data_IF_634059884176
#
_entry.id   IF_634059884176
#
_cell.length_a   1.000
_cell.length_b   1.000
_cell.length_c   1.000
_cell.angle_alpha   90.00
_cell.angle_beta   90.00
_cell.angle_gamma   90.00
#
_symmetry.space_group_name_H-M   'P 1'
#
loop_
_entity.id
_entity.type
_entity.pdbx_description
1 polymer ?
#
# COMPACT_ATOMS: atom_id res chain seq x y z
N UNK A 1 64.05 42.39 25.11
CA UNK A 1 62.93 42.43 24.18
C UNK A 1 62.95 41.02 23.60
N UNK A 2 61.86 40.00 24.11
CA UNK A 2 60.95 38.89 24.04
C UNK A 2 59.55 39.37 22.64
N UNK A 3 59.96 38.68 21.50
CA UNK A 3 59.24 38.88 20.41
C UNK A 3 58.60 37.15 20.86
N UNK A 4 57.38 37.93 21.04
CA UNK A 4 56.35 36.69 20.95
C UNK A 4 55.17 36.65 19.73
N UNK A 5 55.89 35.78 18.70
CA UNK A 5 54.51 35.48 17.78
C UNK A 5 53.38 35.10 17.75
N UNK A 6 52.60 35.84 17.75
CA UNK A 6 51.14 35.44 17.60
C UNK A 6 50.66 34.18 16.23
N UNK A 7 50.26 33.44 16.83
CA UNK A 7 50.15 31.98 15.97
C UNK A 7 48.45 32.31 15.46
N UNK A 8 48.42 32.02 13.93
CA UNK A 8 47.23 32.56 13.30
C UNK A 8 46.14 31.77 13.32
N UNK A 9 45.03 31.84 14.10
CA UNK A 9 44.22 31.10 14.69
C UNK A 9 43.50 30.68 13.13
N UNK A 10 43.91 29.65 12.49
CA UNK A 10 42.45 28.96 11.50
C UNK A 10 41.31 28.99 11.96
N UNK A 11 40.72 29.75 11.73
CA UNK A 11 39.19 29.52 11.69
C UNK A 11 38.85 28.54 10.36
N UNK A 12 38.20 27.14 10.96
CA UNK A 12 38.17 25.87 10.91
C UNK A 12 36.47 26.38 9.97
N UNK A 13 36.06 26.08 8.73
CA UNK A 13 35.11 26.46 7.90
C UNK A 13 33.41 25.64 8.85
N UNK A 14 32.88 26.02 9.18
CA UNK A 14 31.75 25.92 9.33
C UNK A 14 30.95 24.46 8.85
N UNK A 15 30.93 23.16 9.29
CA UNK A 15 30.65 21.73 8.33
C UNK A 15 29.36 21.94 7.86
N UNK A 16 28.51 21.99 9.26
CA UNK A 16 27.12 22.45 9.50
C UNK A 16 26.72 23.09 8.24
N UNK A 17 26.83 24.55 8.47
CA UNK A 17 26.52 25.34 7.03
C UNK A 17 26.64 25.11 5.36
N UNK A 18 28.08 24.43 5.54
CA UNK A 18 28.49 23.89 4.22
C UNK A 18 27.35 22.66 4.14
N UNK A 19 27.08 21.83 5.04
CA UNK A 19 25.99 20.70 4.90
C UNK A 19 24.98 21.24 3.96
N UNK A 20 24.33 21.84 5.34
CA UNK A 20 23.29 22.45 4.50
C UNK A 20 22.70 23.41 3.39
N UNK A 21 23.54 23.70 3.27
CA UNK A 21 24.00 24.76 1.45
C UNK A 21 24.00 23.63 0.20
N UNK A 22 24.84 22.96 0.55
CA UNK A 22 24.95 21.37 -0.31
C UNK A 22 23.26 20.70 -0.31
N UNK A 23 22.61 20.22 0.45
CA UNK A 23 21.17 20.13 0.93
C UNK A 23 20.48 20.70 -0.14
N UNK A 24 20.57 21.75 0.03
CA UNK A 24 19.59 22.91 -0.55
C UNK A 24 19.87 22.81 -1.74
N UNK A 25 20.84 23.19 -2.16
CA UNK A 25 21.55 23.11 -3.67
C UNK A 25 21.28 21.77 -4.38
N UNK A 26 21.24 20.81 -4.04
CA UNK A 26 21.23 19.01 -4.56
C UNK A 26 19.12 19.14 -4.37
N UNK A 27 18.53 19.40 -3.68
CA UNK A 27 17.18 19.79 -3.39
C UNK A 27 16.49 20.56 -4.72
N UNK A 28 17.10 21.62 -4.52
CA UNK A 28 16.60 22.70 -5.96
C UNK A 28 17.54 21.96 -7.32
N UNK A 29 18.22 21.31 -7.64
CA UNK A 29 18.32 20.60 -9.00
C UNK A 29 17.35 19.74 -9.03
N UNK A 30 17.47 18.96 -7.72
CA UNK A 30 16.28 17.83 -8.18
C UNK A 30 14.75 18.37 -8.88
N UNK A 31 14.08 19.01 -8.13
CA UNK A 31 13.40 19.62 -7.88
C UNK A 31 12.88 20.68 -9.52
N UNK A 32 14.25 21.39 -10.28
CA UNK A 32 14.15 21.71 -11.40
C UNK A 32 13.86 20.52 -12.69
N UNK A 33 14.66 19.62 -12.08
CA UNK A 33 14.84 18.31 -13.06
C UNK A 33 13.36 17.29 -13.22
N UNK A 34 13.01 17.29 -11.98
CA UNK A 34 11.28 16.85 -12.02
C UNK A 34 10.23 17.40 -11.91
N UNK A 35 10.56 18.89 -12.12
CA UNK A 35 9.58 20.00 -12.19
C UNK A 35 8.21 19.64 -12.91
N UNK A 36 8.34 18.88 -13.83
CA UNK A 36 6.80 18.16 -15.03
C UNK A 36 6.04 16.95 -13.51
N UNK A 37 6.87 16.25 -12.82
CA UNK A 37 5.99 15.36 -12.09
C UNK A 37 5.69 15.81 -10.81
N UNK A 38 6.28 16.71 -10.25
CA UNK A 38 5.93 17.38 -9.34
C UNK A 38 4.73 18.26 -9.73
N UNK A 39 4.51 19.06 -10.30
CA UNK A 39 3.32 19.63 -10.95
C UNK A 39 2.31 18.71 -11.55
N UNK A 40 2.18 17.95 -11.66
CA UNK A 40 1.40 16.24 -11.68
C UNK A 40 1.20 15.70 -10.27
N UNK A 41 1.84 15.42 -9.36
CA UNK A 41 1.91 15.14 -8.46
C UNK A 41 0.99 16.05 -7.44
N UNK A 42 1.17 17.32 -7.64
CA UNK A 42 0.29 18.69 -6.91
C UNK A 42 -0.71 18.32 -7.56
N UNK A 43 -0.83 18.61 -8.43
CA UNK A 43 -2.53 18.93 -9.19
C UNK A 43 -3.22 17.73 -9.06
N UNK A 44 -2.60 16.09 -9.00
CA UNK A 44 -3.37 15.44 -8.33
C UNK A 44 -3.89 15.15 -7.26
N UNK A 45 -2.98 15.47 -6.62
CA UNK A 45 -3.02 15.46 -4.42
C UNK A 45 -4.33 16.71 -4.44
N UNK A 46 -3.96 17.60 -5.33
CA UNK A 46 -5.18 18.96 -4.89
C UNK A 46 -6.59 18.86 -5.66
N UNK A 47 -6.74 17.71 -6.62
CA UNK A 47 -7.87 17.55 -7.26
C UNK A 47 -8.68 16.11 -5.93
N UNK A 48 -7.82 15.12 -6.04
CA UNK A 48 -8.27 14.03 -5.12
C UNK A 48 -8.83 14.86 -3.70
N UNK A 49 -8.05 15.80 -3.37
CA UNK A 49 -8.48 16.23 -2.06
C UNK A 49 -9.63 16.95 -2.20
N UNK A 50 -9.38 17.35 -2.95
CA UNK A 50 -10.71 18.84 -3.26
C UNK A 50 -12.29 17.47 -3.63
N UNK A 51 -11.95 16.80 -4.51
CA UNK A 51 -12.62 16.06 -4.53
C UNK A 51 -13.34 15.18 -3.43
N UNK A 52 -12.42 14.58 -2.56
CA UNK A 52 -12.79 13.90 -1.14
C UNK A 52 -14.01 14.88 -0.19
N UNK A 53 -13.24 15.99 -0.62
CA UNK A 53 -14.40 16.61 0.38
C UNK A 53 -15.69 16.81 0.13
N UNK A 54 -15.96 16.33 -1.22
CA UNK A 54 -17.46 15.95 -1.41
C UNK A 54 -18.30 14.94 -1.62
N UNK A 55 -17.15 13.62 -1.72
CA UNK A 55 -17.34 12.66 -1.68
C UNK A 55 -18.28 11.86 -0.51
N UNK A 56 -19.33 11.53 -0.12
CA UNK A 56 -20.37 10.90 0.53
C UNK A 56 -19.69 9.48 0.44
N UNK A 57 -19.25 8.45 2.17
CA UNK A 57 -18.59 7.85 1.60
C UNK A 57 -19.61 6.65 1.72
N UNK A 58 -19.29 5.30 0.67
CA UNK A 58 -20.15 4.74 0.57
C UNK A 58 -20.47 3.64 1.89
N UNK A 59 -22.06 2.71 1.64
CA UNK A 59 -21.76 1.68 2.68
C UNK A 59 -20.56 0.70 3.15
N UNK A 60 -19.80 0.40 2.23
CA UNK A 60 -18.52 -0.69 1.61
C UNK A 60 -17.51 0.67 3.00
N UNK A 61 -17.50 1.63 2.95
CA UNK A 61 -16.53 2.45 3.28
C UNK A 61 -16.50 3.06 4.57
N UNK A 62 -17.69 3.08 5.28
CA UNK A 62 -18.24 3.48 6.43
C UNK A 62 -18.33 1.98 7.20
N UNK A 63 -18.68 1.02 6.65
CA UNK A 63 -18.73 -0.35 7.43
C UNK A 63 -17.05 -0.82 8.13
N UNK A 64 -16.02 -0.40 6.79
CA UNK A 64 -14.87 -0.94 6.98
C UNK A 64 -14.44 -0.41 8.41
N UNK A 65 -14.96 1.49 8.36
CA UNK A 65 -14.42 2.25 9.92
C UNK A 65 -14.74 1.59 10.85
N UNK A 66 -16.43 1.57 10.72
CA UNK A 66 -17.35 1.19 12.22
C UNK A 66 -16.25 -0.29 12.46
N UNK A 67 -16.42 -0.95 11.53
CA UNK A 67 -15.35 -2.38 11.71
C UNK A 67 -13.88 -2.11 12.62
N UNK A 68 -13.38 -1.38 12.06
CA UNK A 68 -12.22 -0.36 12.73
C UNK A 68 -12.08 -0.06 13.88
N UNK A 69 -13.13 0.72 14.21
CA UNK A 69 -13.26 1.58 15.39
C UNK A 69 -14.07 0.50 16.59
N UNK A 70 -14.81 -0.25 16.16
CA UNK A 70 -15.56 -1.39 17.34
C UNK A 70 -15.02 -2.04 17.30
N UNK A 71 -14.28 -2.85 16.53
CA UNK A 71 -13.51 -4.18 17.28
C UNK A 71 -12.07 -4.12 17.69
N UNK A 72 -11.48 -4.87 18.66
CA UNK A 72 -10.47 -5.40 19.42
C UNK A 72 -9.70 -5.70 18.17
N UNK A 73 -8.09 -5.54 18.16
CA UNK A 73 -7.32 -6.32 17.26
C UNK A 73 -6.90 -7.38 16.96
N UNK A 74 -7.42 -8.20 18.12
CA UNK A 74 -7.50 -9.51 17.73
C UNK A 74 -8.67 -9.81 16.92
N UNK A 75 -9.90 -9.55 17.10
CA UNK A 75 -11.16 -9.81 16.26
C UNK A 75 -11.05 -9.08 14.74
N UNK A 76 -10.31 -8.14 14.31
CA UNK A 76 -9.39 -7.92 13.59
C UNK A 76 -8.88 -8.45 12.72
N UNK A 77 -8.09 -9.35 13.41
CA UNK A 77 -7.19 -9.92 13.15
C UNK A 77 -7.83 -11.69 12.47
N UNK A 78 -8.58 -12.05 13.52
CA UNK A 78 -8.90 -13.63 13.26
C UNK A 78 -10.55 -13.72 13.37
N UNK A 79 -11.36 -13.05 13.44
CA UNK A 79 -12.67 -13.05 13.31
C UNK A 79 -13.24 -12.23 12.47
N UNK A 80 -13.06 -11.06 11.86
CA UNK A 80 -13.68 -9.94 10.79
C UNK A 80 -13.34 -10.49 9.15
N UNK A 81 -12.20 -11.23 9.13
CA UNK A 81 -11.65 -11.48 7.87
C UNK A 81 -12.64 -12.54 7.03
N UNK A 82 -12.63 -13.43 7.98
CA UNK A 82 -13.71 -14.80 7.75
C UNK A 82 -15.05 -14.52 7.29
N UNK A 83 -15.65 -13.32 7.83
CA UNK A 83 -16.47 -12.58 6.93
C UNK A 83 -16.45 -11.55 6.29
N UNK A 84 -15.78 -10.76 6.34
CA UNK A 84 -15.34 -9.68 5.01
C UNK A 84 -14.99 -10.34 3.81
N UNK A 85 -13.95 -11.61 3.99
CA UNK A 85 -13.18 -12.06 2.85
C UNK A 85 -11.93 -11.65 2.62
N UNK A 86 -11.60 -10.57 3.06
CA UNK A 86 -10.57 -9.63 2.80
C UNK A 86 -8.97 -9.87 4.24
N UNK A 87 -7.61 -10.11 3.14
CA UNK A 87 -7.22 -10.11 4.70
C UNK A 87 -7.21 -8.47 5.75
N UNK A 88 -6.68 -8.47 7.15
CA UNK A 88 -6.64 -7.40 7.69
C UNK A 88 -6.13 -6.22 7.68
N UNK A 89 -5.35 -6.42 7.02
CA UNK A 89 -4.03 -4.68 6.53
C UNK A 89 -5.10 -3.77 7.29
N UNK A 90 -6.22 -3.41 6.06
CA UNK A 90 -7.13 -2.20 5.49
C UNK A 90 -7.57 -1.85 7.02
N UNK A 91 -8.68 -2.60 8.03
CA UNK A 91 -8.77 -2.31 8.91
C UNK A 91 -7.79 -2.01 10.13
N UNK A 92 -6.42 -2.65 10.07
CA UNK A 92 -5.52 -2.54 10.88
C UNK A 92 -5.07 -1.28 10.81
N UNK A 93 -4.95 -0.54 9.37
CA UNK A 93 -4.98 0.70 9.38
C UNK A 93 -5.53 2.04 9.49
N UNK A 94 -7.15 1.54 9.30
CA UNK A 94 -8.01 2.67 9.72
C UNK A 94 -8.25 2.08 11.56
N UNK A 95 -8.32 1.24 12.33
CA UNK A 95 -8.13 1.14 13.46
C UNK A 95 -7.35 1.96 13.86
N UNK A 96 -5.71 2.83 13.67
CA UNK A 96 -4.84 3.43 14.05
C UNK A 96 -6.09 4.84 14.22
N UNK A 97 -6.19 5.71 13.48
CA UNK A 97 -6.97 6.76 13.86
C UNK A 97 -8.20 6.47 14.25
N UNK A 98 -9.07 5.38 13.82
CA UNK A 98 -10.37 5.03 14.71
C UNK A 98 -9.93 5.64 16.10
N UNK A 99 -9.44 4.43 16.18
CA UNK A 99 -9.03 4.19 18.13
C UNK A 99 -8.39 5.62 19.13
N UNK A 100 -7.80 6.27 18.28
CA UNK A 100 -7.33 7.84 18.47
C UNK A 100 -8.66 8.64 18.87
N UNK A 101 -9.17 8.39 18.24
CA UNK A 101 -10.35 9.17 18.35
C UNK A 101 -11.14 10.51 17.19
N UNK A 102 -10.19 10.22 16.10
CA UNK A 102 -10.47 10.62 14.78
C UNK A 102 -11.58 10.94 14.20
N UNK A 103 -12.23 12.18 14.12
CA UNK A 103 -13.91 11.63 13.20
C UNK A 103 -13.44 11.16 11.96
N UNK A 104 -14.52 10.48 11.95
CA UNK A 104 -15.20 9.40 11.13
C UNK A 104 -14.31 10.07 9.33
N UNK A 105 -15.09 10.69 8.91
CA UNK A 105 -14.73 11.10 7.80
C UNK A 105 -13.13 11.60 7.45
N UNK A 106 -12.80 12.40 8.57
CA UNK A 106 -11.43 13.00 8.57
C UNK A 106 -10.38 11.42 8.54
N UNK A 107 -10.67 10.64 9.51
CA UNK A 107 -9.78 9.61 9.69
C UNK A 107 -9.72 8.63 8.46
N UNK A 108 -11.16 8.51 7.46
CA UNK A 108 -10.77 7.51 6.81
C UNK A 108 -10.46 7.92 5.61
N UNK A 109 -10.95 9.33 5.31
CA UNK A 109 -10.51 9.75 3.99
C UNK A 109 -8.89 10.66 4.13
N UNK A 110 -8.43 11.09 4.93
CA UNK A 110 -6.82 11.21 5.20
C UNK A 110 -5.96 9.88 5.10
N UNK A 111 -6.48 8.83 5.69
CA UNK A 111 -5.69 7.20 5.55
C UNK A 111 -5.44 7.36 4.00
N UNK A 112 -6.94 7.72 3.17
CA UNK A 112 -7.30 6.95 1.99
C UNK A 112 -6.27 7.54 0.85
N UNK A 113 -6.06 9.14 0.99
CA UNK A 113 -5.27 10.32 0.69
C UNK A 113 -4.14 10.09 0.57
N UNK A 114 -3.38 9.58 1.92
CA UNK A 114 -2.34 9.44 2.03
C UNK A 114 -1.32 8.32 1.35
N UNK A 115 -2.24 7.17 1.12
CA UNK A 115 -2.13 5.78 0.15
C UNK A 115 -2.34 6.10 -1.14
N UNK A 116 -3.27 7.35 -1.41
CA UNK A 116 -3.53 7.92 -3.17
C UNK A 116 -2.29 8.56 -3.49
N UNK A 117 -1.64 9.40 -2.54
CA UNK A 117 -0.36 10.35 -2.75
C UNK A 117 0.55 9.21 -2.67
N UNK A 118 1.22 8.07 -1.44
CA UNK A 118 2.22 7.23 -2.12
C UNK A 118 2.00 6.37 -3.41
N UNK A 119 0.84 5.99 -3.67
CA UNK A 119 0.99 5.51 -4.80
C UNK A 119 1.50 6.24 -6.35
N UNK A 120 1.01 7.35 -6.31
CA UNK A 120 1.16 8.75 -7.60
C UNK A 120 2.74 8.74 -7.53
N UNK A 121 3.12 9.36 -6.02
CA UNK A 121 4.54 9.50 -5.80
C UNK A 121 5.16 8.43 -6.61
N UNK A 122 5.24 6.73 -6.05
CA UNK A 122 5.80 5.84 -6.77
C UNK A 122 5.67 6.02 -8.20
N UNK A 123 4.52 6.15 -8.82
CA UNK A 123 4.31 6.52 -10.28
C UNK A 123 5.27 7.34 -11.01
N UNK A 124 4.71 8.61 -10.47
CA UNK A 124 5.65 9.88 -10.81
C UNK A 124 7.25 9.26 -10.69
N UNK A 125 7.66 9.51 -9.84
CA UNK A 125 9.65 9.48 -9.33
C UNK A 125 10.15 7.98 -9.25
N UNK A 126 9.13 6.71 -9.43
CA UNK A 126 10.07 5.89 -9.57
C UNK A 126 9.93 4.70 -10.04
N UNK A 127 8.85 4.96 -11.30
CA UNK A 127 8.91 4.05 -12.35
C UNK A 127 9.88 4.62 -13.86
N UNK A 128 9.85 3.23 -14.59
CA UNK A 128 10.48 3.72 -15.71
C UNK A 128 9.62 3.78 -17.08
N UNK A 129 7.60 4.16 -16.49
CA UNK A 129 7.05 4.36 -17.60
C UNK A 129 7.56 5.59 -18.62
N UNK A 130 6.97 5.86 -19.89
CA UNK A 130 6.95 6.72 -20.35
C UNK A 130 6.34 7.99 -20.32
N UNK A 131 7.11 9.21 -20.11
CA UNK A 131 6.43 10.47 -19.57
C UNK A 131 4.82 10.76 -19.82
N UNK A 132 4.32 10.35 -21.21
CA UNK A 132 3.10 10.56 -21.59
C UNK A 132 2.52 9.77 -21.03
N UNK A 133 2.29 8.36 -20.24
CA UNK A 133 1.78 7.62 -19.60
C UNK A 133 1.64 8.28 -17.44
N UNK A 134 2.59 8.48 -17.33
CA UNK A 134 2.81 9.36 -16.42
C UNK A 134 2.14 10.43 -16.05
N UNK A 135 2.40 11.57 -16.92
CA UNK A 135 1.06 12.49 -17.01
C UNK A 135 -0.61 11.81 -16.99
N UNK A 136 -0.80 11.02 -17.98
CA UNK A 136 -2.07 10.40 -17.98
C UNK A 136 -2.78 9.85 -16.62
N UNK A 137 -2.09 8.66 -16.20
CA UNK A 137 -2.50 7.86 -15.33
C UNK A 137 -3.19 8.37 -14.11
N UNK A 138 -2.21 9.22 -13.80
CA UNK A 138 -3.15 9.62 -12.70
C UNK A 138 -4.28 10.25 -12.77
N UNK A 139 -4.79 10.61 -13.98
CA UNK A 139 -6.05 11.57 -13.85
C UNK A 139 -7.00 10.45 -14.80
N UNK A 140 -6.42 9.12 -14.76
CA UNK A 140 -7.66 8.11 -15.12
C UNK A 140 -8.30 8.20 -14.19
N UNK A 141 -9.62 8.20 -14.14
CA UNK A 141 -11.24 7.39 -13.74
C UNK A 141 -10.53 6.16 -12.34
N UNK A 142 -9.98 5.41 -12.65
CA UNK A 142 -9.36 4.36 -11.85
C UNK A 142 -8.73 4.77 -10.88
N UNK A 143 -7.68 5.28 -11.30
CA UNK A 143 -6.43 6.14 -10.43
C UNK A 143 -6.84 7.66 -9.26
N UNK A 144 -7.65 8.58 -9.98
CA UNK A 144 -8.33 9.19 -9.82
C UNK A 144 -9.57 9.56 -8.58
N UNK A 145 -10.32 8.72 -9.04
CA UNK A 145 -11.57 8.96 -8.28
C UNK A 145 -12.01 7.64 -7.50
N UNK A 146 -11.65 6.11 -8.25
CA UNK A 146 -12.14 4.91 -7.88
C UNK A 146 -11.20 4.71 -7.06
N UNK A 147 -9.90 4.95 -7.20
CA UNK A 147 -8.60 4.07 -6.03
C UNK A 147 -8.47 5.51 -4.99
N UNK A 148 -8.51 6.62 -5.56
CA UNK A 148 -7.88 8.19 -4.81
C UNK A 148 -8.80 9.05 -3.94
N UNK A 149 -9.99 9.06 -4.37
CA UNK A 149 -11.05 9.38 -3.49
C UNK A 149 -11.88 7.94 -2.87
N UNK A 150 -12.24 7.09 -2.75
CA UNK A 150 -13.20 6.19 -2.49
C UNK A 150 -12.41 5.31 -2.01
N UNK A 151 -12.31 5.67 -0.30
CA UNK A 151 -11.82 4.75 0.58
C UNK A 151 -11.41 3.60 0.70
N UNK A 152 -10.74 2.79 -0.02
CA UNK A 152 -10.77 1.48 -0.02
C UNK A 152 -9.57 1.01 0.08
N UNK A 153 -9.10 -0.36 0.29
CA UNK A 153 -7.37 -0.85 -0.01
C UNK A 153 -6.76 -0.64 -1.30
N UNK A 154 -7.08 -0.13 -2.14
CA UNK A 154 -7.01 -0.54 -3.29
C UNK A 154 -5.66 0.44 -4.34
N UNK A 155 -5.56 1.56 -3.67
CA UNK A 155 -4.75 2.44 -3.45
C UNK A 155 -3.41 2.32 -3.12
N UNK A 156 -3.06 0.94 -1.91
CA UNK A 156 -2.18 0.68 -1.21
C UNK A 156 -2.08 -0.55 -1.87
N UNK A 157 -3.05 -1.06 -2.46
CA UNK A 157 -2.79 -2.16 -3.43
C UNK A 157 -2.01 -2.18 -4.95
N UNK A 158 -2.14 -1.09 -5.51
CA UNK A 158 -1.50 -0.75 -6.58
C UNK A 158 -0.19 -0.13 -6.60
N UNK A 159 -0.15 0.64 -5.24
CA UNK A 159 1.23 1.09 -4.53
C UNK A 159 2.02 -0.08 -4.25
N UNK A 160 1.80 -1.15 -3.69
CA UNK A 160 2.38 -2.51 -3.79
C UNK A 160 2.78 -3.05 -4.87
N UNK A 161 1.72 -3.20 -5.66
CA UNK A 161 2.31 -3.45 -7.19
C UNK A 161 3.38 -2.61 -8.01
N UNK A 162 2.92 -1.50 -7.69
CA UNK A 162 4.22 -0.78 -8.28
C UNK A 162 5.97 -1.06 -7.41
N UNK A 163 6.12 -1.54 -6.20
CA UNK A 163 6.76 -1.56 -5.64
C UNK A 163 7.63 -2.73 -5.98
N UNK A 164 6.99 -3.55 -6.43
CA UNK A 164 6.98 -5.23 -7.02
C UNK A 164 7.75 -4.36 -8.54
N UNK A 165 6.82 -4.09 -9.28
CA UNK A 165 7.69 -3.46 -10.51
C UNK A 165 9.01 -2.83 -10.88
N UNK A 166 9.04 -1.90 -9.91
CA UNK A 166 10.26 -0.87 -9.33
C UNK A 166 11.60 -1.61 -9.31
N UNK A 167 11.11 -3.17 -8.48
CA UNK A 167 12.32 -3.80 -8.19
C UNK A 167 12.33 -5.13 -8.22
N UNK A 168 11.58 -5.33 -9.46
CA UNK A 168 11.12 -6.99 -10.14
C UNK A 168 12.42 -7.63 -11.05
N UNK A 169 13.25 -6.44 -11.68
CA UNK A 169 14.71 -6.24 -12.30
C UNK A 169 15.85 -6.98 -11.35
N UNK A 170 15.70 -6.56 -9.81
CA UNK A 170 16.59 -7.10 -9.41
C UNK A 170 16.18 -8.13 -8.41
N UNK A 171 15.41 -8.93 -8.95
CA UNK A 171 14.54 -9.75 -7.66
C UNK A 171 15.60 -10.84 -7.28
N UNK A 172 16.43 -11.20 -8.30
CA UNK A 172 17.39 -12.57 -8.47
C UNK A 172 18.58 -12.39 -7.55
N UNK A 173 18.91 -10.87 -7.49
CA UNK A 173 20.26 -10.28 -6.73
C UNK A 173 19.91 -9.81 -5.34
N UNK A 174 18.77 -9.09 -5.38
CA UNK A 174 18.24 -8.48 -4.29
C UNK A 174 17.00 -8.77 -3.87
N UNK A 175 16.50 -9.84 -3.38
CA UNK A 175 14.60 -10.46 -3.69
C UNK A 175 14.32 -9.88 -2.67
N UNK A 176 14.58 -9.29 -1.30
CA UNK A 176 13.97 -8.52 -0.04
C UNK A 176 12.66 -7.97 -0.47
N UNK A 177 12.78 -6.51 -1.15
CA UNK A 177 12.37 -5.95 -1.60
C UNK A 177 10.92 -6.30 -2.34
N UNK A 178 11.02 -7.18 -3.44
CA UNK A 178 10.68 -7.84 -4.29
C UNK A 178 9.42 -8.65 -3.18
N UNK A 179 9.74 -9.60 -2.24
CA UNK A 179 9.45 -10.59 -1.28
C UNK A 179 8.25 -9.76 -0.31
N UNK A 180 8.91 -8.27 0.28
CA UNK A 180 8.56 -7.45 1.24
C UNK A 180 7.43 -6.84 -0.05
N UNK A 181 7.02 -6.39 -1.01
CA UNK A 181 6.01 -5.75 -1.54
C UNK A 181 5.39 -6.91 -2.29
N UNK A 182 5.60 -8.13 -2.29
CA UNK A 182 4.50 -9.23 -2.37
C UNK A 182 3.71 -9.39 -1.27
N UNK A 183 4.25 -9.34 -0.11
CA UNK A 183 3.44 -10.05 0.93
C UNK A 183 3.04 -8.67 1.46
N UNK A 184 3.31 -6.99 0.97
CA UNK A 184 2.07 -5.98 1.35
C UNK A 184 1.01 -6.38 0.56
N UNK A 185 1.37 -6.74 -0.92
CA UNK A 185 0.35 -6.94 -2.05
C UNK A 185 -0.83 -8.19 -1.75
N UNK A 186 -0.39 -8.97 -0.81
CA UNK A 186 -0.99 -10.14 -0.23
C UNK A 186 -1.87 -9.51 0.59
N UNK A 187 -1.49 -8.67 1.81
CA UNK A 187 -2.12 -8.21 3.09
C UNK A 187 -3.15 -7.04 2.22
N UNK A 188 -2.86 -6.73 1.13
CA UNK A 188 -4.02 -5.66 0.88
C UNK A 188 -5.47 -6.32 1.06
N UNK A 189 -5.63 -7.21 -0.60
CA UNK A 189 -6.92 -7.53 -0.85
C UNK A 189 -7.22 -9.12 -1.02
N UNK A 190 -7.65 -9.83 -1.22
CA UNK A 190 -8.13 -11.34 -1.61
C UNK A 190 -7.45 -11.26 -3.43
N UNK A 191 -7.96 -10.06 -3.69
CA UNK A 191 -6.92 -9.67 -5.55
C UNK A 191 -5.76 -10.14 -5.61
N UNK A 192 -5.35 -8.96 -4.30
CA UNK A 192 -4.08 -8.65 -4.22
C UNK A 192 -3.14 -10.01 -3.79
N UNK A 193 -3.94 -10.83 -2.84
CA UNK A 193 -3.34 -12.69 -2.32
C UNK A 193 -3.24 -13.46 -3.70
N UNK A 194 -4.31 -13.14 -4.87
CA UNK A 194 -3.96 -13.87 -5.74
C UNK A 194 -3.29 -13.48 -6.78
N UNK A 195 -2.97 -12.20 -7.26
CA UNK A 195 -1.86 -11.17 -7.91
C UNK A 195 -0.73 -12.00 -7.41
N UNK A 196 -0.04 -11.43 -6.18
CA UNK A 196 1.03 -12.02 -5.87
C UNK A 196 1.25 -13.30 -5.97
N UNK A 197 0.60 -14.69 -5.70
CA UNK A 197 0.50 -15.53 -5.65
C UNK A 197 1.04 -16.48 -7.60
N UNK A 198 0.14 -15.30 -8.31
CA UNK A 198 0.63 -15.59 -9.74
C UNK A 198 2.15 -15.45 -9.83
N UNK A 199 2.10 -14.37 -9.50
CA UNK A 199 3.62 -13.79 -9.66
C UNK A 199 4.73 -14.40 -8.91
N UNK A 200 4.71 -14.92 -7.44
CA UNK A 200 5.33 -15.85 -6.74
C UNK A 200 5.40 -17.60 -8.27
N UNK A 201 4.35 -17.92 -8.02
CA UNK A 201 4.11 -19.14 -9.21
C UNK A 201 5.09 -18.47 -10.45
N UNK A 202 4.55 -18.01 -11.11
CA UNK A 202 6.00 -17.23 -12.35
C UNK A 202 7.41 -17.06 -12.10
N UNK A 203 7.77 -16.31 -10.96
CA UNK A 203 9.12 -16.51 -10.47
C UNK A 203 9.59 -17.62 -10.07
N UNK A 204 8.87 -18.44 -8.93
CA UNK A 204 9.68 -19.90 -9.09
C UNK A 204 9.39 -21.18 -10.33
N UNK A 205 8.36 -20.88 -11.52
CA UNK A 205 8.92 -22.10 -12.24
C UNK A 205 10.13 -21.24 -13.23
N UNK A 206 10.12 -19.73 -13.56
CA UNK A 206 11.35 -19.45 -14.16
C UNK A 206 12.83 -20.07 -13.63
N UNK A 207 12.70 -20.19 -12.48
CA UNK A 207 13.88 -20.39 -11.27
C UNK A 207 13.82 -21.94 -12.17
N UNK A 208 12.65 -23.08 -11.55
CA UNK A 208 13.19 -24.32 -12.07
C UNK A 208 13.20 -24.47 -13.44
N UNK A 209 12.90 -23.57 -14.64
CA UNK A 209 13.10 -23.98 -15.84
C UNK A 209 14.79 -23.62 -16.48
N UNK A 210 15.19 -22.80 -15.91
CA UNK A 210 15.89 -21.69 -16.74
C UNK A 210 17.22 -21.70 -15.96
N UNK A 211 17.23 -21.36 -14.15
CA UNK A 211 18.69 -21.64 -13.57
C UNK A 211 18.82 -22.08 -12.02
N UNK A 212 18.98 -23.91 -12.41
CA UNK A 212 19.62 -24.37 -11.10
C UNK A 212 20.00 -23.43 -9.92
N UNK A 213 20.29 -22.50 -9.53
CA UNK A 213 20.92 -22.06 -8.41
C UNK A 213 20.06 -21.27 -7.56
N UNK A 214 18.84 -21.62 -7.45
CA UNK A 214 17.98 -21.48 -5.98
C UNK A 214 18.45 -21.59 -4.87
N UNK A 215 19.40 -23.16 -4.84
CA UNK A 215 19.69 -23.24 -3.95
C UNK A 215 20.95 -22.72 -3.63
N UNK A 216 21.35 -21.88 -4.50
CA UNK A 216 22.76 -21.13 -4.46
C UNK A 216 22.25 -19.86 -3.74
N UNK A 217 21.30 -19.37 -3.91
CA UNK A 217 20.85 -18.27 -3.09
C UNK A 217 19.84 -18.35 -1.90
N UNK A 218 20.57 -18.75 -0.77
CA UNK A 218 19.52 -19.12 0.15
C UNK A 218 18.57 -18.10 0.64
N UNK A 219 19.22 -16.70 0.39
CA UNK A 219 17.89 -15.56 0.95
C UNK A 219 17.28 -15.63 0.24
N UNK A 220 16.86 -15.64 -0.96
CA UNK A 220 15.90 -16.07 -2.51
C UNK A 220 14.75 -17.22 -2.06
N UNK A 221 15.76 -18.56 -1.79
CA UNK A 221 14.59 -19.52 -1.13
C UNK A 221 13.97 -19.36 0.29
N UNK A 222 14.84 -19.08 1.49
CA UNK A 222 14.12 -18.61 2.25
C UNK A 222 12.88 -17.46 2.10
N UNK A 223 12.88 -16.43 1.24
CA UNK A 223 12.38 -14.91 0.84
C UNK A 223 10.88 -15.70 0.42
N UNK A 224 11.18 -16.82 -0.19
CA UNK A 224 9.75 -17.75 -0.95
C UNK A 224 9.15 -18.25 0.06
N UNK A 225 9.54 -19.41 0.47
CA UNK A 225 9.35 -19.94 1.71
C UNK A 225 8.15 -19.05 2.84
N UNK A 226 9.18 -18.07 2.93
CA UNK A 226 8.56 -16.97 4.20
C UNK A 226 7.10 -16.15 3.35
N UNK A 227 7.32 -16.24 1.95
CA UNK A 227 6.40 -15.36 1.47
C UNK A 227 5.13 -16.46 1.05
N UNK A 228 5.00 -17.93 0.86
CA UNK A 228 4.63 -18.84 0.85
C UNK A 228 3.20 -19.13 2.35
N UNK A 229 4.32 -19.31 3.40
CA UNK A 229 3.67 -19.21 4.80
C UNK A 229 2.81 -18.12 5.17
N UNK A 230 3.27 -16.74 4.83
CA UNK A 230 3.14 -15.30 4.80
C UNK A 230 1.57 -15.62 3.83
N UNK A 231 1.33 -15.95 2.40
CA UNK A 231 0.13 -16.32 1.80
C UNK A 231 -0.97 -16.93 2.26
N UNK A 232 -0.31 -18.42 2.83
CA UNK A 232 -0.94 -19.90 3.36
C UNK A 232 -1.89 -18.83 4.38
N UNK A 233 -1.23 -18.34 5.09
CA UNK A 233 -1.62 -17.71 6.83
C UNK A 233 -3.03 -17.09 6.06
N UNK A 234 -2.93 -15.92 5.37
CA UNK A 234 -3.75 -14.66 4.42
C UNK A 234 -4.85 -15.70 4.04
N UNK A 235 -4.53 -16.26 3.69
CA UNK A 235 -5.47 -17.41 2.63
C UNK A 235 -6.43 -18.31 3.67
N UNK A 236 -5.97 -18.82 4.91
CA UNK A 236 -6.54 -19.17 5.54
C UNK A 236 -7.73 -18.01 6.44
N UNK A 237 -6.59 -17.09 6.91
CA UNK A 237 -7.53 -16.11 7.33
C UNK A 237 -9.25 -15.22 7.13
N UNK A 238 -8.98 -15.71 5.50
CA UNK A 238 -9.89 -14.96 4.28
C UNK A 238 -11.07 -16.10 4.13
N UNK A 239 -10.41 -17.79 4.32
CA UNK A 239 -11.78 -18.37 4.02
C UNK A 239 -13.11 -18.40 4.98
N UNK A 240 -13.98 -18.70 5.01
CA UNK A 240 -15.15 -18.39 6.00
C UNK A 240 -15.04 -19.19 6.82
N UNK A 241 -14.99 -19.26 7.90
CA UNK A 241 -15.56 -19.76 8.84
C UNK A 241 -16.10 -21.35 8.89
N UNK A 242 -16.16 -22.34 9.95
CA UNK A 242 -16.93 -23.65 9.72
C UNK A 242 -18.17 -22.86 10.24
N UNK A 243 -19.31 -23.31 9.35
CA UNK A 243 -20.67 -22.60 10.43
C UNK A 243 -20.99 -21.24 10.07
N UNK A 244 -20.42 -20.56 9.16
CA UNK A 244 -20.40 -19.45 8.70
C UNK A 244 -21.47 -19.51 7.74
N UNK A 245 -22.52 -19.05 7.69
CA UNK A 245 -23.91 -19.47 6.64
C UNK A 245 -23.33 -18.36 5.19
N UNK A 246 -23.18 -19.52 4.45
CA UNK A 246 -23.27 -18.32 2.69
C UNK A 246 -24.58 -18.70 2.80
N UNK A 247 -25.39 -17.88 2.68
CA UNK A 247 -26.85 -17.87 2.09
C UNK A 247 -26.73 -18.79 0.50
N UNK A 248 -27.16 -20.36 0.91
CA UNK A 248 -27.75 -20.80 -0.09
C UNK A 248 -28.92 -20.59 -0.48
N UNK A 249 -28.56 -19.97 -1.68
CA UNK A 249 -29.34 -19.10 -3.14
C UNK A 249 -29.80 -20.35 -3.48
N UNK A 250 -31.08 -21.25 -2.97
CA UNK A 250 -31.82 -22.61 -3.39
C UNK A 250 -32.25 -21.43 -4.75
N UNK A 251 -32.18 -22.60 -5.95
CA UNK A 251 -32.34 -22.16 -7.62
C UNK A 251 -33.77 -21.69 -7.58
N UNK A 252 -34.81 -21.89 -6.49
CA UNK A 252 -35.81 -21.46 -6.84
C UNK A 252 -36.55 -20.52 -5.71
N UNK A 253 -35.52 -19.67 -5.70
CA UNK A 253 -35.43 -18.18 -5.02
C UNK A 253 -36.38 -18.27 -3.45
N UNK A 254 -36.61 -19.16 -2.85
CA UNK A 254 -37.02 -19.07 -1.36
C UNK A 254 -35.94 -19.29 -0.88
N UNK A 255 -35.11 -18.16 0.17
CA UNK A 255 -34.62 -17.81 0.77
C UNK A 255 -34.70 -18.46 2.20
N UNK A 256 -34.46 -19.87 2.55
CA UNK A 256 -34.96 -20.35 3.64
C UNK A 256 -34.31 -20.60 5.08
N UNK A 257 -33.55 -19.33 4.90
CA UNK A 257 -32.96 -18.76 6.15
C UNK A 257 -32.71 -17.25 5.55
N UNK A 258 -33.35 -15.91 6.32
CA UNK A 258 -32.54 -14.58 6.65
C UNK A 258 -31.09 -14.82 6.91
N UNK A 259 -29.97 -14.26 5.53
CA UNK A 259 -28.93 -14.00 6.10
C UNK A 259 -28.31 -12.97 7.20
N UNK A 260 -27.45 -13.36 7.90
CA UNK A 260 -27.63 -11.63 8.91
C UNK A 260 -27.20 -10.34 8.48
N UNK A 261 -26.86 -10.03 7.13
CA UNK A 261 -27.33 -9.00 6.27
C UNK A 261 -29.03 -8.64 6.23
N UNK A 262 -29.69 -9.61 5.83
CA UNK A 262 -30.90 -9.09 5.98
C UNK A 262 -31.78 -8.65 7.58
N UNK A 263 -31.09 -8.79 8.58
CA UNK A 263 -31.32 -8.45 9.77
C UNK A 263 -31.23 -7.29 10.39
N UNK A 264 -30.19 -6.71 8.88
CA UNK A 264 -29.75 -4.79 9.11
C UNK A 264 -30.57 -4.06 8.68
N UNK A 265 -31.00 -4.88 7.70
CA UNK A 265 -32.18 -3.72 6.56
C UNK A 265 -33.84 -3.83 6.89
N UNK A 266 -34.02 -4.56 8.28
CA UNK A 266 -35.15 -5.15 8.79
C UNK A 266 -35.26 -4.37 10.33
N UNK A 267 -34.26 -3.16 10.51
CA UNK A 267 -34.49 -2.58 12.16
C UNK A 267 -34.31 -1.36 11.01
#
# INVERSE_FOLDING_TARGET
>A
MSNTAETPTIIQPDVSANRATNLRKRLFTWFAEQRLHCIVFIAYVTVTVTVSCFHEPWFDEAQAWLIARDCSWKELLTVRTHYEGHPPLWWMLLAIPAKLGMPYEIGLKSLNLMCAALMIWLLEFKTKLPELLKVILPFSYFLCYQYGVTSRPYALMIAAMLLIAINWNNRNTKPWPVILSMMLLCATSSYGLAIAGMLALNWTIQFLCGERSLIKNKQRFAGLVLLLVFAIILLLNVLPAPGTYHGDFDIHGTATTSPAWVSVFNT
#
